data_IF_084050260390
#
_entry.id   IF_084050260390
#
_cell.length_a   1.000
_cell.length_b   1.000
_cell.length_c   1.000
_cell.angle_alpha   90.00
_cell.angle_beta   90.00
_cell.angle_gamma   90.00
#
_symmetry.space_group_name_H-M   'P 1'
#
loop_
_entity.id
_entity.type
_entity.pdbx_description
1 polymer ?
#
# COMPACT_ATOMS: atom_id res chain seq x y z
N UNK A 1 8.38 -0.27 -15.12
CA UNK A 1 6.96 -0.50 -14.54
C UNK A 1 6.48 -1.75 -15.43
N UNK A 2 6.46 -2.81 -15.30
CA UNK A 2 6.26 -3.93 -15.99
C UNK A 2 5.09 -5.12 -15.16
N UNK A 3 4.95 -5.18 -14.09
CA UNK A 3 3.81 -5.56 -13.09
C UNK A 3 2.30 -4.96 -13.41
N UNK A 4 0.96 -5.85 -13.80
CA UNK A 4 -0.38 -5.09 -13.80
C UNK A 4 -0.46 -3.93 -12.78
N UNK A 5 -0.05 -4.32 -11.34
CA UNK A 5 -0.57 -3.44 -10.43
C UNK A 5 0.22 -2.10 -10.12
N UNK A 6 1.43 -2.43 -10.77
CA UNK A 6 2.50 -1.08 -11.20
C UNK A 6 1.76 0.03 -12.41
N UNK A 7 0.67 -0.65 -13.16
CA UNK A 7 0.19 -0.21 -14.21
C UNK A 7 -0.79 0.51 -14.02
N UNK A 8 -2.13 -0.33 -13.60
CA UNK A 8 -3.37 -0.48 -13.33
C UNK A 8 -3.80 0.11 -11.98
N UNK A 9 -2.97 -0.20 -11.12
CA UNK A 9 -3.11 0.02 -9.80
C UNK A 9 -2.73 1.39 -9.38
N UNK A 10 -1.61 1.65 -9.23
CA UNK A 10 -0.39 2.67 -9.34
C UNK A 10 -0.67 3.99 -10.30
N UNK A 11 -0.53 3.42 -11.87
CA UNK A 11 -1.01 4.77 -12.46
C UNK A 11 -1.92 5.50 -13.45
N UNK A 12 -2.86 4.66 -14.11
CA UNK A 12 -3.73 4.49 -14.42
C UNK A 12 -4.78 4.80 -13.52
N UNK A 13 -4.99 4.25 -12.85
CA UNK A 13 -5.89 4.68 -11.41
C UNK A 13 -5.95 5.84 -10.23
N UNK A 14 -4.78 6.24 -10.44
CA UNK A 14 -4.45 7.48 -10.03
C UNK A 14 -4.48 8.68 -11.14
N UNK A 15 -3.75 8.52 -12.09
CA UNK A 15 -3.59 9.83 -13.23
C UNK A 15 -5.27 9.85 -13.23
N UNK A 16 -6.28 8.42 -13.40
CA UNK A 16 -7.72 8.71 -13.68
C UNK A 16 -8.21 10.19 -12.64
N UNK A 17 -7.98 9.36 -11.45
CA UNK A 17 -8.04 10.80 -10.57
C UNK A 17 -7.44 12.50 -10.31
N UNK A 18 -6.68 12.18 -11.32
CA UNK A 18 -5.91 13.71 -11.43
C UNK A 18 -4.78 13.41 -10.42
N UNK A 19 -4.38 12.40 -9.63
CA UNK A 19 -3.47 12.27 -8.51
C UNK A 19 -1.90 12.25 -9.73
N UNK A 20 -1.14 13.30 -8.81
CA UNK A 20 0.55 12.60 -9.02
C UNK A 20 1.01 11.84 -9.02
N UNK A 21 2.11 10.81 -9.47
CA UNK A 21 2.36 9.63 -9.35
C UNK A 21 4.22 9.83 -9.35
N UNK A 22 4.81 9.76 -8.40
CA UNK A 22 6.15 9.61 -8.06
C UNK A 22 6.41 8.50 -8.54
N UNK A 23 7.29 7.85 -9.18
CA UNK A 23 8.02 6.77 -10.01
C UNK A 23 9.62 6.54 -9.82
N UNK A 24 10.04 5.74 -8.96
CA UNK A 24 11.19 5.54 -9.01
C UNK A 24 12.12 4.38 -9.71
N UNK A 25 13.12 4.26 -10.34
CA UNK A 25 13.75 3.65 -10.72
C UNK A 25 14.20 2.00 -10.65
N UNK A 26 14.88 2.44 -9.17
CA UNK A 26 15.27 1.36 -8.40
C UNK A 26 14.63 1.60 -6.40
N UNK A 27 14.63 0.73 -5.84
CA UNK A 27 14.12 0.31 -4.53
C UNK A 27 14.95 0.91 -3.74
N UNK A 28 14.68 2.43 -3.01
CA UNK A 28 15.84 2.65 -2.08
C UNK A 28 14.98 2.73 -0.85
N UNK A 29 14.82 2.05 -0.09
CA UNK A 29 14.17 2.62 1.50
C UNK A 29 14.16 4.21 1.83
N UNK A 30 15.63 4.76 2.12
CA UNK A 30 16.10 6.19 2.43
C UNK A 30 15.13 6.81 1.51
N UNK A 31 15.26 6.55 -0.16
CA UNK A 31 14.98 7.47 -0.68
C UNK A 31 13.38 7.88 -0.96
N UNK A 32 12.58 6.76 -0.60
CA UNK A 32 11.37 6.77 -0.41
C UNK A 32 10.84 7.69 0.90
N UNK A 33 11.38 7.43 1.76
CA UNK A 33 11.35 8.27 2.95
C UNK A 33 11.49 9.66 2.61
N UNK A 34 12.49 9.99 1.76
CA UNK A 34 13.13 11.59 1.60
C UNK A 34 12.01 11.64 0.95
N UNK A 35 11.39 11.10 -0.36
CA UNK A 35 10.22 11.66 -1.27
C UNK A 35 9.00 11.41 -0.53
N UNK A 36 8.79 10.88 0.40
CA UNK A 36 7.62 10.68 1.35
C UNK A 36 7.57 12.33 2.19
N UNK A 37 8.61 12.74 2.77
CA UNK A 37 8.76 13.94 3.42
C UNK A 37 8.75 15.48 2.45
N UNK A 38 9.05 15.03 1.21
CA UNK A 38 9.46 16.04 0.77
C UNK A 38 8.50 16.77 -0.22
N UNK A 39 7.46 15.08 -0.55
CA UNK A 39 6.65 15.44 -1.67
C UNK A 39 5.11 15.59 -0.78
N UNK A 40 4.71 15.23 0.21
CA UNK A 40 3.48 14.95 1.40
C UNK A 40 3.04 13.95 0.52
N UNK A 41 3.46 12.52 0.41
CA UNK A 41 2.99 11.61 -0.32
C UNK A 41 1.81 10.73 0.87
N UNK A 42 0.96 10.99 0.32
CA UNK A 42 -0.22 10.52 0.53
C UNK A 42 -0.54 8.76 1.01
N UNK A 43 -0.25 8.36 -0.27
CA UNK A 43 -0.79 6.90 -0.37
C UNK A 43 0.49 6.28 -0.96
N UNK A 44 0.82 5.10 -0.53
CA UNK A 44 2.24 3.97 -0.62
C UNK A 44 1.92 2.52 -0.92
N UNK A 45 2.22 2.43 -2.29
CA UNK A 45 1.62 1.00 -2.69
C UNK A 45 2.85 0.51 -2.47
N UNK A 46 3.22 -0.70 -1.68
CA UNK A 46 4.04 -1.60 -1.60
C UNK A 46 4.35 -2.78 -1.13
N UNK A 47 5.17 -3.52 -1.31
CA UNK A 47 5.66 -5.45 -1.43
C UNK A 47 5.70 -5.69 0.10
N UNK A 48 4.75 -6.59 0.81
CA UNK A 48 5.73 -7.09 1.96
C UNK A 48 6.83 -6.92 2.66
N UNK A 49 8.28 -7.40 1.53
CA UNK A 49 9.53 -6.74 2.10
C UNK A 49 10.00 -5.71 2.93
N UNK A 50 9.30 -4.99 1.59
CA UNK A 50 9.39 -3.20 1.95
C UNK A 50 8.82 -2.80 3.48
N UNK A 51 6.97 -3.10 3.75
CA UNK A 51 6.45 -3.23 5.12
C UNK A 51 7.13 -3.89 5.82
N UNK A 52 8.10 -4.71 5.77
CA UNK A 52 9.04 -5.42 6.90
C UNK A 52 10.08 -4.63 7.16
N UNK A 53 10.91 -3.99 6.46
CA UNK A 53 11.59 -3.34 6.07
C UNK A 53 11.11 -1.78 6.95
N UNK A 54 10.05 -1.40 6.56
CA UNK A 54 9.60 -0.16 7.47
C UNK A 54 9.19 0.14 8.72
N UNK A 55 8.98 -1.48 9.08
CA UNK A 55 8.47 -1.77 10.59
C UNK A 55 9.53 -2.02 11.50
N UNK A 56 10.79 -2.38 10.57
CA UNK A 56 12.16 -2.91 11.65
C UNK A 56 12.80 -1.93 11.75
N UNK A 57 13.19 -0.80 10.80
CA UNK A 57 14.30 0.16 10.53
C UNK A 57 14.13 1.34 11.11
N UNK A 58 15.10 1.78 12.32
CA UNK A 58 15.19 3.05 13.39
C UNK A 58 15.38 4.30 12.07
N UNK A 59 16.09 4.28 10.95
CA UNK A 59 15.99 5.31 10.04
C UNK A 59 14.38 5.61 9.89
N UNK A 60 13.86 5.57 9.72
CA UNK A 60 12.10 5.62 9.56
C UNK A 60 11.78 6.69 10.58
N UNK A 61 12.19 6.84 11.84
CA UNK A 61 11.96 7.68 12.80
C UNK A 61 12.79 9.19 12.57
N UNK A 62 13.81 9.08 11.56
CA UNK A 62 14.25 10.57 11.45
C UNK A 62 13.64 11.16 10.30
N UNK A 63 12.27 10.87 9.64
CA UNK A 63 11.39 11.52 8.23
C UNK A 63 10.40 11.77 9.24
N UNK A 64 10.06 12.83 8.53
CA UNK A 64 8.15 13.34 8.34
C UNK A 64 7.73 12.44 7.83
N UNK A 65 6.62 11.48 8.43
CA UNK A 65 6.06 10.43 7.65
C UNK A 65 4.13 11.04 7.92
N UNK A 66 4.01 12.23 8.39
CA UNK A 66 2.90 12.46 8.71
C UNK A 66 1.65 13.05 7.48
N UNK A 67 2.20 12.76 6.66
CA UNK A 67 1.27 13.09 5.26
C UNK A 67 0.71 11.76 4.90
N UNK A 68 1.31 10.66 5.24
CA UNK A 68 0.96 9.26 4.73
C UNK A 68 -0.63 8.55 5.66
N UNK A 69 -1.43 8.45 4.67
CA UNK A 69 -2.45 8.25 4.96
C UNK A 69 -2.73 6.85 4.69
N UNK A 70 -2.63 6.64 3.72
CA UNK A 70 -2.76 4.87 2.77
C UNK A 70 -1.27 4.14 2.64
N UNK A 71 -1.15 3.05 3.51
CA UNK A 71 0.04 2.18 2.74
C UNK A 71 -0.67 0.84 2.31
N UNK A 72 -0.60 0.15 1.56
CA UNK A 72 -1.08 -0.74 0.52
C UNK A 72 -0.09 -1.61 0.12
N UNK A 73 -0.74 -2.66 0.48
CA UNK A 73 0.24 -4.56 0.12
C UNK A 73 -0.75 -5.29 -0.68
N UNK A 74 -0.02 -6.08 -1.57
CA UNK A 74 -0.44 -7.07 -2.16
C UNK A 74 0.13 -7.91 -2.71
N UNK A 75 0.18 -8.92 -3.40
CA UNK A 75 1.04 -10.08 -4.40
C UNK A 75 1.68 -11.10 -3.00
N UNK A 76 1.58 -11.23 -1.96
CA UNK A 76 1.83 -11.65 -0.77
C UNK A 76 1.13 -11.50 0.03
N UNK A 77 0.72 -12.55 1.65
CA UNK A 77 0.19 -12.62 2.27
C UNK A 77 0.56 -11.42 3.59
N UNK A 78 0.18 -10.97 4.10
CA UNK A 78 0.51 -9.43 5.23
C UNK A 78 -0.30 -10.24 6.63
N UNK A 79 1.05 -10.69 7.54
CA UNK A 79 0.61 -11.08 8.67
C UNK A 79 0.46 -10.39 9.58
N UNK A 80 -0.83 -10.08 10.14
CA UNK A 80 -1.66 -9.06 11.41
C UNK A 80 -0.72 -8.51 12.34
N UNK A 81 0.23 -9.38 12.81
CA UNK A 81 1.50 -9.17 13.49
C UNK A 81 2.44 -7.66 12.73
N UNK A 82 2.50 -8.15 11.71
CA UNK A 82 3.60 -7.24 10.55
C UNK A 82 2.78 -5.52 10.63
N UNK A 83 1.32 -6.14 9.58
CA UNK A 83 0.32 -4.55 10.13
C UNK A 83 0.07 -3.79 11.01
N UNK A 84 0.04 -4.44 12.30
CA UNK A 84 0.42 -3.49 13.80
C UNK A 84 1.33 -3.35 13.91
N UNK A 85 2.65 -3.72 13.73
CA UNK A 85 3.79 -2.70 13.97
C UNK A 85 3.84 -1.57 13.07
N UNK A 86 3.79 -2.18 11.42
CA UNK A 86 3.75 -0.62 10.73
C UNK A 86 2.50 -0.12 10.96
N UNK A 87 1.45 -0.03 11.09
CA UNK A 87 0.61 0.90 11.95
C UNK A 87 1.06 1.47 12.70
N UNK A 88 1.71 1.22 14.31
CA UNK A 88 3.21 1.69 15.21
C UNK A 88 3.30 2.95 14.74
N UNK A 89 4.19 3.19 13.02
CA UNK A 89 4.79 4.23 12.75
C UNK A 89 4.23 5.03 11.52
N UNK A 90 2.98 4.36 11.13
CA UNK A 90 2.10 5.83 10.73
C UNK A 90 0.51 5.94 11.31
N UNK A 91 0.14 6.09 12.59
CA UNK A 91 -0.57 6.31 13.67
C UNK A 91 -1.68 6.98 12.87
N UNK A 92 -1.39 7.73 11.72
CA UNK A 92 -2.62 8.70 11.42
C UNK A 92 -2.96 7.81 10.30
N UNK A 93 -2.48 7.40 9.53
CA UNK A 93 -2.87 6.39 8.38
C UNK A 93 -3.25 4.33 8.69
N UNK A 94 -3.65 4.05 7.30
CA UNK A 94 -4.64 2.61 7.38
C UNK A 94 -3.12 2.31 6.64
N UNK A 95 -2.77 0.69 7.48
CA UNK A 95 -2.02 -0.32 6.64
C UNK A 95 -3.48 -1.42 6.10
N UNK A 96 -3.01 -1.55 4.58
CA UNK A 96 -4.53 -2.26 4.60
C UNK A 96 -3.82 -3.45 2.88
N UNK A 97 -4.36 -4.51 2.64
CA UNK A 97 -3.90 -5.39 2.07
C UNK A 97 -5.17 -5.36 0.89
N UNK A 98 -4.55 -5.80 -0.55
CA UNK A 98 -4.93 -6.25 -1.42
C UNK A 98 -4.64 -7.48 -1.88
N UNK A 99 -6.05 -8.55 -2.09
CA UNK A 99 -5.30 -9.56 -3.61
C UNK A 99 -5.92 -9.01 -4.45
N UNK A 100 -5.31 -9.85 -5.62
CA UNK A 100 -5.07 -9.54 -6.81
C UNK A 100 -4.40 -10.62 -8.05
N UNK A 101 -4.44 -10.76 -9.01
CA UNK A 101 -4.11 -12.13 -10.08
C UNK A 101 -3.65 -11.14 -11.71
N UNK A 102 -2.93 -11.29 -12.00
CA UNK A 102 -2.40 -10.77 -13.53
C UNK A 102 -3.91 -11.02 -14.22
N UNK A 103 -4.18 -12.32 -14.33
CA UNK A 103 -5.68 -13.21 -14.87
C UNK A 103 -6.62 -12.59 -14.71
N UNK A 104 -6.78 -11.73 -13.65
CA UNK A 104 -8.17 -11.01 -13.61
C UNK A 104 -7.58 -9.43 -13.52
N UNK A 105 -6.98 -9.04 -14.43
CA UNK A 105 -6.48 -7.50 -14.43
C UNK A 105 -6.03 -7.27 -13.70
N UNK A 106 -5.58 -7.18 -11.98
CA UNK A 106 -5.06 -6.49 -10.82
C UNK A 106 -5.85 -7.09 -9.88
N UNK A 107 -6.48 -6.15 -9.42
CA UNK A 107 -6.99 -6.53 -7.83
C UNK A 107 -8.75 -7.34 -7.82
N UNK A 108 -8.83 -8.12 -6.91
CA UNK A 108 -10.11 -8.81 -6.57
C UNK A 108 -10.47 -8.23 -5.31
N UNK A 109 -10.05 -8.27 -4.58
CA UNK A 109 -10.60 -7.85 -3.46
C UNK A 109 -9.52 -7.42 -2.32
N UNK A 110 -10.05 -6.19 -1.86
CA UNK A 110 -9.12 -5.38 -0.96
C UNK A 110 -9.56 -5.05 0.69
N UNK A 111 -8.83 -4.55 1.70
CA UNK A 111 -9.12 -4.81 2.67
C UNK A 111 -9.71 -2.95 2.98
N UNK A 112 -11.10 -2.97 3.21
CA UNK A 112 -12.00 -1.52 3.80
C UNK A 112 -11.67 -0.87 4.82
N UNK A 113 -11.07 -0.51 5.13
CA UNK A 113 -10.72 0.30 6.04
C UNK A 113 -12.09 1.23 6.49
N UNK A 114 -13.02 1.43 5.74
CA UNK A 114 -14.50 2.61 5.92
C UNK A 114 -15.52 1.58 6.05
N UNK A 115 -15.15 0.32 6.19
CA UNK A 115 -16.17 -0.79 6.06
C UNK A 115 -16.45 -1.75 6.65
N UNK A 116 -16.91 -1.98 8.11
CA UNK A 116 -16.99 -2.80 9.21
C UNK A 116 -16.09 -3.17 10.05
N UNK A 117 -15.73 -4.49 10.32
CA UNK A 117 -15.22 -4.64 11.71
C UNK A 117 -13.71 -5.18 10.71
N UNK A 118 -12.68 -4.73 10.89
CA UNK A 118 -11.39 -5.37 9.99
C UNK A 118 -10.75 -6.34 10.61
N UNK A 119 -11.06 -7.57 9.50
CA UNK A 119 -10.08 -9.01 9.79
C UNK A 119 -8.89 -8.72 9.46
N UNK A 120 -7.85 -8.53 10.41
CA UNK A 120 -7.00 -8.13 10.34
C UNK A 120 -6.13 -9.79 9.45
N UNK A 121 -5.06 -9.62 8.25
CA UNK A 121 -5.15 -11.16 7.49
C UNK A 121 -5.96 -11.99 6.89
N UNK A 122 -7.08 -11.26 6.36
CA UNK A 122 -8.24 -11.45 5.47
C UNK A 122 -7.56 -10.96 4.34
N UNK A 123 -8.20 -11.62 3.17
CA UNK A 123 -7.98 -10.93 1.69
C UNK A 123 -8.62 -9.77 1.27
N UNK A 124 -9.82 -9.27 2.33
CA UNK A 124 -10.59 -7.93 2.19
C UNK A 124 -11.96 -8.24 1.60
N UNK A 125 -12.69 -7.47 1.32
CA UNK A 125 -13.68 -7.29 0.46
C UNK A 125 -13.37 -7.53 -1.50
N UNK A 126 -14.71 -8.17 -1.96
CA UNK A 126 -14.60 -7.84 -3.41
C UNK A 126 -14.48 -6.27 -3.39
N UNK A 127 -14.06 -6.40 -4.83
CA UNK A 127 -14.19 -5.04 -5.09
C UNK A 127 -15.59 -4.66 -6.27
N UNK A 128 -16.07 -3.73 -6.11
CA UNK A 128 -17.19 -3.47 -7.06
C UNK A 128 -17.16 -3.76 -8.83
N UNK A 129 -18.16 -4.60 -8.80
CA UNK A 129 -17.92 -5.53 -10.58
C UNK A 129 -17.38 -7.01 -10.65
N UNK A 130 -16.81 -6.90 -9.75
CA UNK A 130 -16.31 -8.72 -9.40
C UNK A 130 -17.71 -9.42 -8.57
N UNK A 131 -18.12 -11.05 -9.24
CA UNK A 131 -19.24 -11.82 -8.56
C UNK A 131 -18.01 -12.96 -8.14
N UNK A 132 -18.60 -13.43 -6.56
CA UNK A 132 -18.28 -14.22 -6.36
C UNK A 132 -19.67 -15.82 -6.52
N UNK A 133 -19.07 -17.03 -7.15
CA UNK A 133 -20.24 -17.80 -7.81
C UNK A 133 -20.39 -18.50 -6.29
#
# INVERSE_FOLDING_TARGET
MFHVSGLAIITYAQLRKGNAVISMSRFNLEKILMTVEKYKVTHLWVVPPIILALSKDSVVKKYNLSSLKHIGSGAAHLGKELMEECAKIIPQGVVAQGYGMTETCGIVSVENALVGPRHSGSAGTLVSGDESV
#
